data_IF_050832362856
#
_entry.id   IF_050832362856
#
_cell.length_a   1.000
_cell.length_b   1.000
_cell.length_c   1.000
_cell.angle_alpha   90.00
_cell.angle_beta   90.00
_cell.angle_gamma   90.00
#
_symmetry.space_group_name_H-M   'P 1'
#
loop_
_entity.id
_entity.type
_entity.pdbx_description
1 polymer ?
#
# COMPACT_ATOMS: atom_id res chain seq x y z
N UNK A 1 16.16 18.51 3.66
CA UNK A 1 16.20 17.45 5.31
C UNK A 1 15.00 17.49 5.62
N UNK A 2 14.88 15.90 6.13
CA UNK A 2 13.18 14.86 5.88
C UNK A 2 13.40 15.68 7.06
N UNK A 3 11.47 15.34 6.90
CA UNK A 3 10.74 16.10 7.74
C UNK A 3 10.08 14.43 8.19
N UNK A 4 9.42 14.55 9.46
CA UNK A 4 8.78 13.49 9.81
C UNK A 4 7.94 13.02 8.92
N UNK A 5 6.92 13.64 8.57
CA UNK A 5 6.04 12.87 7.01
C UNK A 5 6.97 12.56 5.87
N UNK A 6 8.17 12.72 5.44
CA UNK A 6 8.70 12.53 4.42
C UNK A 6 9.40 11.00 4.66
N UNK A 7 9.87 10.32 5.92
CA UNK A 7 9.92 9.28 6.29
C UNK A 7 8.88 8.66 6.43
N UNK A 8 8.10 8.71 7.17
CA UNK A 8 6.83 8.36 7.39
C UNK A 8 6.58 7.67 6.16
N UNK A 9 6.15 8.43 4.81
CA UNK A 9 6.03 8.04 3.30
C UNK A 9 6.79 7.45 2.94
N UNK A 10 7.83 7.53 3.02
CA UNK A 10 9.22 6.76 2.25
C UNK A 10 9.15 5.51 3.12
N UNK A 11 8.76 5.15 4.70
CA UNK A 11 8.58 3.83 5.17
C UNK A 11 7.69 3.04 4.39
N UNK A 12 6.26 3.50 4.00
CA UNK A 12 5.01 3.08 2.97
C UNK A 12 5.44 2.96 1.88
N UNK A 13 6.11 3.87 1.22
CA UNK A 13 7.13 3.26 -0.62
C UNK A 13 7.50 2.16 -0.46
N UNK A 14 8.66 2.13 0.65
CA UNK A 14 9.21 0.83 0.55
C UNK A 14 8.43 -0.42 0.70
N UNK A 15 7.74 -0.90 1.42
CA UNK A 15 6.39 -1.36 1.35
C UNK A 15 5.86 -1.71 0.50
N UNK A 16 5.04 -0.66 -0.41
CA UNK A 16 4.51 -0.64 -1.44
C UNK A 16 5.57 -1.24 -2.56
N UNK A 17 6.72 -1.01 -2.66
CA UNK A 17 7.38 -1.51 -3.75
C UNK A 17 7.84 -3.39 -3.82
N UNK A 18 7.49 -3.82 -2.56
CA UNK A 18 7.93 -4.87 -2.18
C UNK A 18 6.55 -5.96 -2.53
N UNK A 19 5.04 -4.88 -2.29
CA UNK A 19 3.97 -5.24 -2.76
C UNK A 19 4.00 -5.70 -4.04
N UNK A 20 4.56 -4.06 -5.20
CA UNK A 20 4.58 -4.60 -6.53
C UNK A 20 4.96 -5.74 -6.77
N UNK A 21 6.52 -6.22 -6.59
CA UNK A 21 7.31 -7.33 -6.77
C UNK A 21 6.38 -8.35 -6.62
N UNK A 22 5.45 -8.60 -5.51
CA UNK A 22 4.53 -9.73 -5.46
C UNK A 22 3.60 -9.44 -6.87
N UNK A 23 2.90 -8.63 -7.22
CA UNK A 23 2.39 -8.74 -8.18
C UNK A 23 2.81 -8.86 -9.42
N UNK A 24 4.16 -8.31 -9.82
CA UNK A 24 4.49 -8.77 -10.77
C UNK A 24 4.92 -10.22 -10.85
N UNK A 25 5.52 -11.11 -9.96
CA UNK A 25 5.79 -12.20 -10.44
C UNK A 25 4.17 -13.27 -10.39
N UNK A 26 3.41 -12.41 -9.87
CA UNK A 26 2.16 -13.26 -9.80
C UNK A 26 1.40 -13.03 -10.99
N UNK A 27 1.49 -11.84 -11.80
CA UNK A 27 0.99 -11.15 -13.09
C UNK A 27 0.74 -12.57 -13.93
N UNK A 28 1.57 -13.21 -14.34
CA UNK A 28 1.64 -14.18 -15.43
C UNK A 28 0.51 -15.68 -15.46
N UNK A 29 -0.14 -15.19 -14.32
CA UNK A 29 -1.52 -16.06 -13.63
C UNK A 29 -2.56 -15.26 -13.98
N UNK A 30 -3.66 -15.53 -14.06
CA UNK A 30 -5.03 -14.72 -14.76
C UNK A 30 -5.24 -13.80 -13.74
N UNK A 31 -5.23 -12.73 -14.08
CA UNK A 31 -5.31 -11.68 -12.95
C UNK A 31 -7.03 -11.89 -12.69
N UNK A 32 -7.75 -12.50 -13.37
CA UNK A 32 -9.03 -12.40 -12.78
C UNK A 32 -9.03 -13.85 -11.94
N UNK A 33 -8.71 -14.40 -11.07
CA UNK A 33 -7.88 -15.90 -10.68
C UNK A 33 -8.35 -15.63 -8.99
N UNK A 34 -9.64 -16.02 -8.66
CA UNK A 34 -9.72 -16.02 -7.14
C UNK A 34 -8.64 -16.26 -5.91
N UNK A 35 -7.71 -16.74 -6.89
CA UNK A 35 -6.58 -17.21 -5.54
C UNK A 35 -6.45 -15.97 -4.93
N UNK A 36 -6.16 -15.89 -3.11
CA UNK A 36 -5.54 -15.18 -2.56
C UNK A 36 -3.81 -15.46 -2.31
N UNK A 37 -3.44 -14.39 -2.30
CA UNK A 37 -2.12 -14.08 -2.34
C UNK A 37 -1.54 -12.99 -0.68
N UNK A 38 -0.63 -13.34 -0.31
CA UNK A 38 -0.28 -12.29 0.76
C UNK A 38 0.66 -11.18 0.96
N UNK A 39 0.08 -10.32 0.81
CA UNK A 39 0.93 -9.14 0.27
C UNK A 39 1.36 -8.41 1.82
N UNK A 40 2.24 -7.51 1.89
CA UNK A 40 2.51 -6.90 3.32
C UNK A 40 1.65 -5.81 3.60
N UNK A 41 1.53 -5.41 4.76
CA UNK A 41 0.96 -3.89 5.00
C UNK A 41 2.16 -2.77 4.51
N UNK A 42 1.20 -1.79 4.01
CA UNK A 42 2.11 -0.83 4.07
C UNK A 42 2.05 0.35 4.64
N UNK A 43 2.17 0.27 5.85
CA UNK A 43 2.59 1.21 6.50
C UNK A 43 3.82 1.78 7.10
N UNK A 44 3.58 2.76 7.75
CA UNK A 44 4.60 3.40 7.84
C UNK A 44 6.19 2.90 9.13
N UNK A 45 5.73 2.00 9.79
CA UNK A 45 6.47 1.43 10.53
C UNK A 45 7.24 0.31 9.82
N UNK A 46 8.47 0.96 10.00
CA UNK A 46 9.74 -0.16 8.85
C UNK A 46 9.69 -1.63 9.48
N UNK A 47 9.56 -1.72 11.16
CA UNK A 47 9.58 -3.35 11.16
C UNK A 47 8.33 -4.11 11.31
N UNK A 48 7.07 -3.63 10.60
CA UNK A 48 6.03 -4.01 10.58
C UNK A 48 5.72 -5.31 9.49
N UNK A 49 6.57 -6.37 10.05
CA UNK A 49 5.87 -8.03 9.00
C UNK A 49 4.48 -8.38 9.05
N UNK A 50 3.48 -7.60 9.28
CA UNK A 50 2.34 -8.31 9.50
C UNK A 50 1.96 -8.06 7.95
N UNK A 51 0.92 -9.39 7.48
CA UNK A 51 0.61 -9.36 5.78
C UNK A 51 -1.08 -9.96 5.99
N UNK A 52 -1.55 -9.12 4.72
CA UNK A 52 -2.98 -9.48 4.56
C UNK A 52 -2.90 -9.81 3.44
N UNK A 53 -4.63 -10.81 3.33
CA UNK A 53 -5.51 -11.62 2.03
C UNK A 53 -5.39 -10.76 1.07
N UNK A 54 -5.36 -10.50 -0.17
CA UNK A 54 -6.22 -10.21 -1.22
C UNK A 54 -5.92 -11.12 -2.52
N UNK A 55 -6.73 -11.01 -2.89
CA UNK A 55 -6.87 -11.19 -4.66
C UNK A 55 -5.83 -10.35 -5.52
N UNK A 56 -5.19 -10.35 -6.62
CA UNK A 56 -4.55 -9.55 -7.63
C UNK A 56 -5.53 -8.62 -8.11
N UNK A 57 -6.60 -8.83 -8.52
CA UNK A 57 -7.68 -8.42 -8.69
C UNK A 57 -8.59 -6.64 -7.85
N UNK A 58 -7.95 -7.43 -6.68
CA UNK A 58 -8.33 -6.25 -5.07
C UNK A 58 -6.89 -5.45 -5.18
N UNK A 59 -5.98 -6.03 -5.44
CA UNK A 59 -4.52 -5.04 -5.21
C UNK A 59 -4.59 -4.25 -6.60
N UNK A 60 -4.73 -4.16 -7.17
CA UNK A 60 -4.66 -3.66 -9.10
C UNK A 60 -5.97 -2.37 -8.84
N UNK A 61 -6.83 -2.33 -8.01
CA UNK A 61 -8.08 -1.65 -7.90
C UNK A 61 -7.48 -0.61 -6.79
N UNK A 62 -6.28 -1.00 -5.98
CA UNK A 62 -6.07 -0.26 -4.98
C UNK A 62 -4.97 0.34 -5.34
N UNK A 63 -4.12 -0.27 -6.66
CA UNK A 63 -3.36 0.51 -7.55
C UNK A 63 -3.46 1.71 -8.82
N UNK A 64 -4.65 1.49 -8.70
CA UNK A 64 -5.18 2.69 -9.97
C UNK A 64 -5.05 3.66 -9.15
N UNK A 65 -5.08 4.29 -7.99
CA UNK A 65 -4.89 5.55 -7.22
C UNK A 65 -2.93 5.74 -6.86
N UNK A 66 -2.27 6.11 -7.02
CA UNK A 66 -1.04 6.18 -6.59
C UNK A 66 -1.22 6.49 -5.34
N UNK A 67 -2.07 7.64 -4.63
CA UNK A 67 -1.98 7.52 -3.23
C UNK A 67 -2.54 6.75 -2.21
N UNK A 68 -3.18 5.64 -2.80
CA UNK A 68 -3.58 4.53 -1.83
C UNK A 68 -2.76 3.55 -1.74
N UNK A 69 -2.86 3.33 -0.56
CA UNK A 69 -2.04 2.00 0.14
C UNK A 69 -3.04 1.30 0.81
N UNK A 70 -2.41 0.11 1.07
CA UNK A 70 -3.41 -1.10 2.31
C UNK A 70 -2.39 -1.43 3.58
N UNK A 71 -3.12 -1.36 4.54
CA UNK A 71 -2.83 -1.41 5.75
C UNK A 71 -3.21 -2.73 6.69
N UNK A 72 -3.08 -3.11 7.59
CA UNK A 72 -3.06 -3.98 8.40
C UNK A 72 -4.28 -3.31 9.26
N UNK A 73 -5.46 -2.99 9.56
CA UNK A 73 -6.46 -2.41 10.41
C UNK A 73 -5.84 -2.23 11.92
N UNK A 74 -5.90 -0.91 12.17
CA UNK A 74 -5.23 -0.23 13.12
C UNK A 74 -3.85 0.40 12.67
N UNK A 75 -3.11 0.06 11.48
CA UNK A 75 -1.77 0.46 10.89
C UNK A 75 -2.01 1.77 10.52
N UNK A 76 -3.46 2.44 9.96
CA UNK A 76 -3.42 3.69 9.70
C UNK A 76 -2.74 4.62 10.67
N UNK A 77 -1.62 5.71 9.77
CA UNK A 77 -1.33 6.68 10.46
C UNK A 77 -2.30 8.69 9.89
N UNK A 78 -3.35 8.53 10.99
CA UNK A 78 -3.60 10.04 10.56
C UNK A 78 -3.20 11.18 10.29
N UNK A 79 -1.95 10.94 10.97
CA UNK A 79 -1.03 12.27 10.48
C UNK A 79 -0.74 12.62 8.96
N UNK A 80 -0.70 11.22 8.30
CA UNK A 80 -0.27 11.72 6.78
C UNK A 80 -1.37 11.01 5.67
N UNK A 81 -2.72 10.50 6.35
CA UNK A 81 -3.65 9.57 5.48
C UNK A 81 -4.73 9.71 5.94
N UNK A 82 -6.03 9.11 5.16
CA UNK A 82 -7.25 9.27 5.27
C UNK A 82 -7.60 7.24 5.08
N UNK A 83 -8.16 7.05 6.08
CA UNK A 83 -9.13 5.85 5.92
C UNK A 83 -10.46 6.22 4.69
N UNK A 84 -10.52 5.33 4.02
CA UNK A 84 -11.40 4.94 2.26
C UNK A 84 -11.83 4.01 3.01
N UNK A 85 -11.41 2.90 2.98
CA UNK A 85 -12.30 1.81 3.35
C UNK A 85 -12.05 0.87 4.03
N UNK A 86 -12.54 0.11 4.77
CA UNK A 86 -12.17 -0.83 5.59
C UNK A 86 -13.09 -2.49 5.23
N UNK A 87 -12.31 -3.46 5.49
CA UNK A 87 -12.64 -4.48 5.59
C UNK A 87 -12.14 -4.98 7.19
N UNK A 88 -12.53 -6.65 6.98
CA UNK A 88 -12.13 -7.51 8.21
C UNK A 88 -10.62 -7.50 8.24
N UNK A 89 -10.44 -7.59 6.91
CA UNK A 89 -8.27 -7.80 6.38
C UNK A 89 -7.56 -6.78 6.78
N UNK A 90 -7.79 -5.73 6.11
CA UNK A 90 -7.34 -4.81 5.48
C UNK A 90 -8.08 -3.41 5.98
N UNK A 91 -7.66 -2.19 5.89
CA UNK A 91 -8.06 -1.23 5.49
C UNK A 91 -7.41 -0.33 4.29
N UNK A 92 -8.18 0.52 3.44
CA UNK A 92 -7.28 1.21 2.16
C UNK A 92 -7.16 2.39 2.81
N UNK A 93 -5.94 3.26 2.56
CA UNK A 93 -5.82 4.41 3.05
C UNK A 93 -5.29 5.30 1.90
N UNK A 94 -5.62 6.68 2.03
CA UNK A 94 -5.17 7.86 1.19
C UNK A 94 -4.43 8.67 1.46
N UNK A 95 -3.22 8.87 0.86
CA UNK A 95 -1.95 9.99 1.62
C UNK A 95 -2.79 11.20 1.44
N UNK A 96 -2.23 12.27 2.14
CA UNK A 96 -2.85 13.54 2.25
C UNK A 96 -1.41 14.75 2.39
N UNK A 97 -1.47 15.55 1.77
CA UNK A 97 -0.67 16.85 1.85
C UNK A 97 0.70 16.14 1.28
N UNK A 98 2.08 16.72 1.76
CA UNK A 98 3.59 16.13 1.31
C UNK A 98 3.51 14.60 1.39
N UNK A 99 2.71 13.62 2.13
CA UNK A 99 3.03 12.51 1.61
C UNK A 99 2.20 12.04 0.12
N UNK A 100 1.23 12.80 0.15
CA UNK A 100 0.60 12.30 -1.28
C UNK A 100 1.39 12.43 -2.16
N UNK A 101 1.77 13.36 -2.40
CA UNK A 101 3.42 14.11 -3.38
C UNK A 101 4.03 12.94 -3.68
N UNK A 102 4.83 12.66 -2.54
CA UNK A 102 5.77 11.76 -2.37
C UNK A 102 5.31 10.36 -3.34
N UNK A 103 4.16 9.73 -2.77
CA UNK A 103 3.48 8.73 -3.07
C UNK A 103 3.24 8.63 -4.79
N UNK A 104 2.75 9.45 -5.48
CA UNK A 104 3.05 10.46 -6.76
C UNK A 104 4.31 10.29 -7.22
N UNK A 105 5.04 10.90 -7.03
CA UNK A 105 6.43 10.95 -7.69
C UNK A 105 7.07 9.34 -7.66
N UNK A 106 7.08 8.48 -6.63
CA UNK A 106 7.47 7.42 -6.47
C UNK A 106 6.71 6.38 -6.82
N UNK A 107 5.90 6.25 -7.30
CA UNK A 107 4.98 5.80 -7.93
C UNK A 107 5.19 4.53 -9.45
N UNK A 108 5.79 3.20 -8.72
CA UNK A 108 6.77 2.30 -10.29
C UNK A 108 6.16 2.41 -11.04
N UNK A 109 4.49 2.69 -11.14
CA UNK A 109 3.48 2.76 -12.54
C UNK A 109 3.92 3.41 -13.45
N UNK A 110 4.45 4.81 -12.78
CA UNK A 110 4.31 6.01 -13.38
C UNK A 110 5.28 6.01 -14.48
#
# INVERSE_FOLDING_TARGET
MDTREERLANNEVLFREVNERIEQIAAPQDPDDPQVFEFYCECSTVDCTLRLPMTLAAYESIRADPTQFVVVPGHELPEIEAVISRTDAYQIVRKQGEAAEIAEATDPRA
#
